data_IF_797336227264
#
_entry.id   IF_797336227264
#
_cell.length_a   1.000
_cell.length_b   1.000
_cell.length_c   1.000
_cell.angle_alpha   90.00
_cell.angle_beta   90.00
_cell.angle_gamma   90.00
#
_symmetry.space_group_name_H-M   'P 1'
#
loop_
_entity.id
_entity.type
_entity.pdbx_description
1 polymer ?
#
# COMPACT_ATOMS: atom_id res chain seq x y z
N UNK A 1 19.36 22.65 -23.41
CA UNK A 1 20.64 22.41 -21.92
C UNK A 1 20.38 21.28 -21.74
N UNK A 2 21.53 20.37 -21.88
CA UNK A 2 22.25 18.83 -21.80
C UNK A 2 22.17 18.91 -20.13
N UNK A 3 21.38 18.45 -19.71
CA UNK A 3 21.87 18.25 -17.89
C UNK A 3 21.64 16.29 -17.94
N UNK A 4 23.12 16.30 -17.85
CA UNK A 4 23.38 15.03 -17.10
C UNK A 4 23.15 15.05 -15.88
N UNK A 5 21.88 14.64 -15.49
CA UNK A 5 21.66 13.82 -14.08
C UNK A 5 21.91 12.33 -14.25
N UNK A 6 22.90 12.23 -13.11
CA UNK A 6 23.20 10.90 -12.92
C UNK A 6 22.31 10.74 -11.33
N UNK A 7 20.86 9.76 -11.67
CA UNK A 7 20.05 10.08 -11.23
C UNK A 7 20.32 9.21 -10.35
N UNK A 8 21.05 9.09 -9.13
CA UNK A 8 21.35 8.49 -7.75
C UNK A 8 20.16 8.63 -6.74
N UNK A 9 18.84 8.20 -6.94
CA UNK A 9 18.15 8.06 -6.08
C UNK A 9 16.55 7.02 -6.41
N UNK A 10 16.00 6.43 -5.16
CA UNK A 10 16.28 4.99 -5.03
C UNK A 10 14.69 4.18 -5.79
N UNK A 11 15.53 3.46 -6.56
CA UNK A 11 14.37 2.37 -6.57
C UNK A 11 13.63 2.04 -5.33
N UNK A 12 12.90 1.47 -5.47
CA UNK A 12 12.06 0.35 -4.44
C UNK A 12 12.64 -0.18 -3.75
N UNK A 13 12.85 -0.02 -2.35
CA UNK A 13 14.48 -0.68 -1.72
C UNK A 13 14.76 -2.04 -1.87
N UNK A 14 16.22 -2.15 -2.07
CA UNK A 14 16.25 -3.65 -2.46
C UNK A 14 15.83 -4.63 -1.38
N UNK A 15 15.60 -5.64 -1.58
CA UNK A 15 14.84 -6.99 -1.02
C UNK A 15 16.40 -7.52 -0.13
N UNK A 16 15.75 -7.62 1.24
CA UNK A 16 16.75 -7.42 1.87
C UNK A 16 17.20 -9.17 1.75
N UNK A 17 18.66 -9.03 2.28
CA UNK A 17 19.50 -10.75 1.32
C UNK A 17 18.71 -11.66 2.62
N UNK A 18 18.28 -12.63 1.68
CA UNK A 18 17.79 -14.05 2.29
C UNK A 18 15.90 -13.81 2.43
N UNK A 19 15.65 -12.34 2.54
CA UNK A 19 13.85 -12.51 2.17
C UNK A 19 13.32 -13.12 1.14
N UNK A 20 12.52 -13.45 1.27
CA UNK A 20 11.28 -14.03 0.23
C UNK A 20 11.31 -13.21 -0.68
N UNK A 21 11.02 -14.07 -2.15
CA UNK A 21 10.91 -13.11 -3.41
C UNK A 21 9.30 -13.43 -3.49
N UNK A 22 8.86 -14.39 -3.23
CA UNK A 22 6.99 -14.09 -3.47
C UNK A 22 6.45 -13.59 -2.33
N UNK A 23 6.42 -13.21 -2.10
CA UNK A 23 5.94 -12.26 -0.85
C UNK A 23 4.87 -11.49 -1.39
N UNK A 24 3.64 -10.50 -1.14
CA UNK A 24 2.45 -10.61 -1.75
C UNK A 24 2.77 -8.62 -1.44
N UNK A 25 3.28 -8.92 -0.09
CA UNK A 25 3.80 -7.27 0.21
C UNK A 25 5.07 -6.93 1.42
N UNK A 26 6.01 -6.39 0.33
CA UNK A 26 7.24 -6.05 1.34
C UNK A 26 7.10 -4.37 2.25
N UNK A 27 7.10 -4.40 3.53
CA UNK A 27 7.70 -3.60 4.23
C UNK A 27 9.15 -2.63 3.77
N UNK A 28 8.77 -1.27 3.41
CA UNK A 28 10.08 -0.28 3.64
C UNK A 28 9.95 0.07 5.07
N UNK A 29 10.91 -0.14 5.39
CA UNK A 29 11.08 0.50 7.02
C UNK A 29 11.61 1.67 6.78
N UNK A 30 11.47 2.84 8.38
CA UNK A 30 10.22 2.72 8.97
C UNK A 30 8.66 2.55 8.78
N UNK A 31 8.12 1.28 9.38
CA UNK A 31 6.54 1.61 9.59
C UNK A 31 5.74 3.00 10.19
N UNK A 32 5.32 3.34 9.97
CA UNK A 32 4.49 3.93 10.70
C UNK A 32 3.57 3.30 11.71
N UNK A 33 3.38 4.06 12.54
CA UNK A 33 2.07 3.40 13.71
C UNK A 33 0.63 4.26 13.60
N UNK A 34 -0.15 3.33 14.30
CA UNK A 34 -1.20 4.18 14.76
C UNK A 34 -1.26 5.18 15.19
N UNK A 35 -2.30 6.68 15.32
CA UNK A 35 -2.19 7.48 15.98
C UNK A 35 -2.04 7.24 16.90
N UNK A 36 -1.37 8.02 17.98
CA UNK A 36 -2.17 8.07 19.34
C UNK A 36 -2.53 9.27 19.62
N UNK A 37 -4.02 8.97 20.05
CA UNK A 37 -5.03 10.09 20.84
C UNK A 37 -4.74 10.47 21.98
N UNK A 38 -4.82 11.62 22.77
CA UNK A 38 -4.63 11.83 24.03
C UNK A 38 -5.71 13.03 24.39
N UNK A 39 -6.83 13.10 24.99
CA UNK A 39 -7.71 13.60 25.00
C UNK A 39 -8.27 14.17 24.16
N UNK A 40 -8.69 13.30 22.85
CA UNK A 40 -9.43 14.10 21.60
C UNK A 40 -8.14 14.26 20.55
N UNK A 41 -6.92 14.13 20.83
CA UNK A 41 -5.99 15.22 19.74
C UNK A 41 -5.10 14.03 19.42
N UNK A 42 -5.04 14.13 18.17
CA UNK A 42 -4.08 13.22 17.37
C UNK A 42 -2.38 13.62 17.37
N UNK A 43 -1.65 12.92 18.38
CA UNK A 43 0.01 13.67 18.45
C UNK A 43 0.72 13.24 17.57
N UNK A 44 1.97 13.53 17.88
CA UNK A 44 2.88 13.21 16.37
C UNK A 44 2.59 11.80 16.18
N UNK A 45 3.21 11.57 14.71
CA UNK A 45 3.01 10.33 14.06
C UNK A 45 4.43 9.42 14.57
N UNK A 46 4.35 8.41 15.24
CA UNK A 46 5.34 7.59 15.59
C UNK A 46 5.83 6.50 14.20
N UNK A 47 6.91 6.38 14.44
CA UNK A 47 7.57 5.39 13.55
C UNK A 47 8.34 4.34 13.81
N UNK A 48 8.30 3.03 13.66
CA UNK A 48 9.44 1.91 13.89
C UNK A 48 10.10 0.98 13.16
N UNK A 49 11.05 0.82 13.39
CA UNK A 49 11.68 -0.34 12.51
C UNK A 49 12.20 -1.72 13.13
N UNK A 50 11.41 -1.74 14.46
CA UNK A 50 11.42 -3.06 15.52
C UNK A 50 11.02 -3.78 15.26
N UNK A 51 11.30 -5.22 15.07
CA UNK A 51 10.95 -6.28 14.23
C UNK A 51 10.06 -6.94 15.46
N UNK A 52 9.54 -7.09 16.66
CA UNK A 52 8.25 -7.37 17.46
C UNK A 52 7.24 -6.15 17.12
N UNK A 53 7.19 -5.09 17.11
CA UNK A 53 6.57 -4.15 16.93
C UNK A 53 5.76 -4.25 15.53
N UNK A 54 6.71 -4.26 14.57
CA UNK A 54 6.39 -4.52 13.49
C UNK A 54 5.45 -5.75 13.14
N UNK A 55 6.11 -6.96 13.49
CA UNK A 55 5.49 -8.41 13.16
C UNK A 55 4.16 -8.34 14.00
N UNK A 56 3.75 -7.72 15.33
CA UNK A 56 2.95 -7.36 15.65
C UNK A 56 1.69 -6.36 14.77
N UNK A 57 1.89 -5.25 14.45
CA UNK A 57 1.19 -4.72 13.25
C UNK A 57 0.91 -5.36 12.54
N UNK A 58 1.16 -6.22 11.99
CA UNK A 58 0.68 -7.38 10.55
C UNK A 58 0.54 -8.38 11.07
N UNK A 59 0.21 -8.87 12.36
CA UNK A 59 -0.26 -9.90 13.01
C UNK A 59 0.52 -11.19 12.75
N UNK A 60 1.81 -11.08 12.81
CA UNK A 60 2.90 -11.84 12.45
C UNK A 60 3.01 -12.07 13.54
N UNK A 61 3.87 -13.30 14.08
CA UNK A 61 4.82 -13.61 15.21
C UNK A 61 6.20 -13.05 15.04
N UNK A 62 7.08 -13.20 15.78
CA UNK A 62 8.28 -12.81 15.56
C UNK A 62 9.43 -13.41 14.72
N UNK A 63 8.86 -14.92 15.39
CA UNK A 63 9.32 -16.39 14.09
C UNK A 63 9.18 -16.05 12.98
N UNK A 64 7.55 -15.94 12.44
CA UNK A 64 7.64 -15.88 10.84
C UNK A 64 7.74 -14.66 10.44
N UNK A 65 7.97 -13.73 11.33
CA UNK A 65 9.00 -12.70 10.65
C UNK A 65 10.39 -12.83 9.91
N UNK A 66 10.43 -13.69 10.86
CA UNK A 66 12.23 -13.80 10.72
C UNK A 66 12.82 -15.26 10.20
N UNK A 67 11.42 -15.87 9.97
CA UNK A 67 11.38 -17.09 8.74
C UNK A 67 11.74 -16.59 7.52
N UNK A 68 10.51 -15.41 7.19
CA UNK A 68 10.44 -15.00 6.24
C UNK A 68 11.52 -14.10 5.32
N UNK A 69 12.64 -13.49 6.49
CA UNK A 69 13.41 -12.53 6.36
C UNK A 69 14.72 -13.57 6.88
N UNK A 70 15.30 -13.72 6.85
CA UNK A 70 16.43 -14.45 7.70
C UNK A 70 17.33 -13.49 7.74
N UNK A 71 17.78 -12.43 7.31
CA UNK A 71 18.91 -11.54 7.86
C UNK A 71 18.31 -10.41 9.05
N UNK A 72 17.41 -10.98 9.39
CA UNK A 72 17.06 -10.43 10.74
C UNK A 72 17.07 -11.02 12.37
N UNK A 73 17.98 -12.38 11.73
CA UNK A 73 17.95 -13.37 12.67
C UNK A 73 17.37 -14.71 12.45
N UNK A 74 17.90 -15.98 13.19
CA UNK A 74 17.30 -17.22 13.47
C UNK A 74 15.75 -16.75 13.68
N UNK A 75 15.11 -17.60 12.82
CA UNK A 75 13.62 -17.84 13.10
C UNK A 75 12.95 -18.45 14.71
N UNK A 76 14.35 -19.45 14.85
CA UNK A 76 13.80 -19.40 16.40
C UNK A 76 14.22 -19.17 17.99
N UNK A 77 15.36 -17.70 17.12
CA UNK A 77 15.65 -17.03 18.27
C UNK A 77 14.45 -15.73 18.67
N UNK A 78 14.57 -15.40 20.37
CA UNK A 78 13.86 -14.84 20.91
C UNK A 78 14.19 -13.39 20.94
N UNK A 79 15.54 -13.33 20.24
CA UNK A 79 15.64 -11.91 20.62
C UNK A 79 15.36 -11.10 19.88
N UNK A 80 15.06 -10.19 19.98
CA UNK A 80 14.59 -8.67 18.55
C UNK A 80 15.31 -8.39 17.89
N UNK A 81 15.18 -8.00 17.11
CA UNK A 81 15.79 -6.59 15.90
C UNK A 81 15.26 -5.67 15.32
N UNK A 82 16.15 -4.84 14.67
CA UNK A 82 16.04 -4.12 13.85
C UNK A 82 16.41 -3.95 12.29
N UNK A 83 14.80 -3.64 12.01
CA UNK A 83 15.07 -3.57 10.27
C UNK A 83 15.98 -2.46 9.87
N UNK A 84 16.52 -2.88 8.45
CA UNK A 84 17.69 -1.79 8.33
C UNK A 84 16.64 -0.99 7.38
N UNK A 85 16.88 0.67 7.07
CA UNK A 85 16.19 1.51 6.65
C UNK A 85 16.91 1.69 4.84
N UNK A 86 17.57 0.60 4.67
CA UNK A 86 18.51 0.71 3.17
C UNK A 86 17.03 -0.84 2.31
N UNK A 87 16.49 -1.20 3.38
CA UNK A 87 16.06 -2.60 2.52
C UNK A 87 14.47 -3.13 2.74
N UNK A 88 14.07 -3.77 1.52
CA UNK A 88 12.57 -4.53 1.97
C UNK A 88 12.60 -5.68 2.39
N UNK A 89 11.45 -5.79 3.14
CA UNK A 89 11.45 -7.21 4.04
C UNK A 89 9.92 -7.55 3.72
N UNK A 90 9.87 -9.23 3.86
CA UNK A 90 8.60 -9.86 3.40
C UNK A 90 7.94 -9.54 4.95
N UNK A 91 6.13 -9.17 4.69
CA UNK A 91 5.17 -8.72 5.47
C UNK A 91 4.18 -9.45 4.95
N UNK A 92 3.94 -10.08 4.09
CA UNK A 92 2.58 -10.40 3.72
C UNK A 92 2.57 -11.81 2.82
N UNK A 93 2.37 -12.68 2.67
CA UNK A 93 2.79 -13.95 1.91
C UNK A 93 1.30 -14.17 0.95
N UNK A 94 -0.28 -14.10 1.60
CA UNK A 94 -1.08 -14.47 0.81
C UNK A 94 -2.19 -12.90 0.73
N UNK A 95 -2.65 -13.09 -0.05
CA UNK A 95 -4.03 -12.25 -0.33
C UNK A 95 -5.36 -13.04 0.14
N UNK A 96 -6.30 -12.09 1.32
CA UNK A 96 -7.58 -12.88 1.51
C UNK A 96 -8.27 -11.56 1.20
N UNK A 97 -9.25 -12.09 0.31
CA UNK A 97 -10.81 -11.64 -0.82
C UNK A 97 -11.52 -11.59 0.88
N UNK A 98 -12.06 -10.36 1.68
CA UNK A 98 -12.89 -10.28 2.24
C UNK A 98 -14.25 -9.93 1.54
N UNK A 99 -15.47 -9.63 2.37
CA UNK A 99 -17.00 -9.78 1.89
C UNK A 99 -16.89 -8.26 0.93
N UNK A 100 -16.30 -8.49 0.14
CA UNK A 100 -16.72 -7.30 -0.97
C UNK A 100 -17.14 -7.62 -2.11
N UNK A 101 -17.81 -6.41 -2.78
CA UNK A 101 -18.46 -6.63 -3.96
C UNK A 101 -18.07 -8.37 -4.84
N UNK A 102 -19.05 -8.49 -5.41
CA UNK A 102 -18.20 -9.65 -6.85
C UNK A 102 -17.78 -9.40 -8.12
N UNK A 103 -18.00 -7.79 -8.27
CA UNK A 103 -17.62 -7.26 -9.03
C UNK A 103 -15.75 -6.49 -9.09
N UNK A 104 -15.62 -7.18 -7.69
CA UNK A 104 -14.06 -6.50 -7.42
C UNK A 104 -13.30 -7.45 -7.96
N UNK A 105 -12.15 -6.64 -8.85
CA UNK A 105 -10.94 -7.25 -9.58
C UNK A 105 -9.64 -7.04 -8.83
N UNK A 106 -9.58 -6.00 -7.94
CA UNK A 106 -8.16 -5.84 -7.33
C UNK A 106 -8.84 -5.59 -5.81
N UNK A 107 -7.75 -5.97 -5.05
CA UNK A 107 -7.72 -6.20 -3.09
C UNK A 107 -6.42 -5.62 -2.23
N UNK A 108 -6.52 -4.49 -2.07
CA UNK A 108 -5.18 -4.41 -1.32
C UNK A 108 -5.30 -4.08 0.13
N UNK A 109 -4.66 -4.53 1.03
CA UNK A 109 -4.32 -4.31 2.56
C UNK A 109 -4.24 -3.02 2.66
N UNK A 110 -4.86 -2.63 3.59
CA UNK A 110 -4.27 -1.39 4.90
C UNK A 110 -3.27 -1.45 5.14
N UNK A 111 -2.63 -0.93 4.95
CA UNK A 111 -0.79 -0.42 6.30
C UNK A 111 -1.24 -0.60 7.51
N UNK A 112 -0.52 -0.85 8.38
CA UNK A 112 -0.68 -0.49 9.79
C UNK A 112 -0.91 1.23 10.18
N UNK A 113 -2.02 1.84 10.74
CA UNK A 113 -1.87 3.10 11.31
C UNK A 113 -2.82 4.20 10.10
N UNK A 114 -3.42 3.16 8.93
CA UNK A 114 -4.07 4.11 7.94
C UNK A 114 -5.37 4.25 8.45
N UNK A 115 -5.77 5.60 8.08
CA UNK A 115 -7.65 5.14 8.50
C UNK A 115 -8.37 5.03 7.06
N UNK A 116 -9.46 4.78 7.26
CA UNK A 116 -10.52 3.98 6.21
C UNK A 116 -10.36 5.58 4.83
N UNK A 117 -10.27 6.07 5.37
CA UNK A 117 -10.41 7.56 4.55
C UNK A 117 -9.06 7.80 3.77
N UNK A 118 -7.93 7.71 4.56
CA UNK A 118 -6.46 7.99 3.87
C UNK A 118 -6.36 6.52 3.38
N UNK A 119 -6.98 5.70 3.65
CA UNK A 119 -6.96 4.25 2.48
C UNK A 119 -7.61 4.65 1.29
N UNK A 120 -8.74 4.75 1.19
CA UNK A 120 -9.83 4.88 0.25
C UNK A 120 -9.61 6.53 -0.74
N UNK A 121 -9.10 7.33 0.16
CA UNK A 121 -8.10 8.80 -0.64
C UNK A 121 -6.69 8.45 -1.53
N UNK A 122 -6.22 7.29 -0.87
CA UNK A 122 -4.65 6.27 -2.11
C UNK A 122 -5.26 6.36 -2.95
N UNK A 123 -6.63 5.57 -3.15
CA UNK A 123 -7.16 5.02 -4.38
C UNK A 123 -7.67 5.53 -5.17
N UNK A 124 -7.63 6.94 -4.73
CA UNK A 124 -8.71 7.98 -5.71
C UNK A 124 -10.28 7.44 -5.35
N UNK A 125 -10.71 7.03 -4.10
CA UNK A 125 -11.85 6.39 -3.67
C UNK A 125 -12.39 7.60 -3.13
N UNK A 126 -13.53 7.76 -3.63
CA UNK A 126 -14.90 8.31 -3.05
C UNK A 126 -14.96 7.23 -1.47
N UNK A 127 -15.39 8.04 0.30
CA UNK A 127 -15.08 7.03 0.59
C UNK A 127 -16.78 6.74 1.07
N UNK A 128 -17.10 8.08 0.55
CA UNK A 128 -18.76 7.50 1.04
C UNK A 128 -19.64 6.78 0.21
N UNK A 129 -19.55 7.30 -1.47
CA UNK A 129 -20.10 6.40 -2.24
C UNK A 129 -19.45 5.27 -2.75
N UNK A 130 -18.46 5.18 -3.22
CA UNK A 130 -17.31 4.32 -3.68
C UNK A 130 -16.31 2.84 -3.15
N UNK A 131 -16.00 3.43 -2.18
CA UNK A 131 -15.13 2.26 -1.49
C UNK A 131 -16.46 1.29 0.05
N UNK A 132 -17.47 2.11 0.27
CA UNK A 132 -18.63 1.80 0.91
C UNK A 132 -19.43 0.53 -0.05
N UNK A 133 -19.61 1.23 -1.16
CA UNK A 133 -20.33 0.53 -2.04
C UNK A 133 -19.71 -0.56 -2.12
N UNK A 134 -18.12 -0.81 -2.53
CA UNK A 134 -17.29 -1.97 -2.89
C UNK A 134 -17.39 -2.92 -1.44
N UNK A 135 -17.21 -2.37 -0.21
CA UNK A 135 -16.10 -2.93 0.47
C UNK A 135 -17.76 -2.41 1.55
N UNK A 136 -18.57 -3.45 2.11
CA UNK A 136 -20.21 -3.08 2.66
C UNK A 136 -19.75 -3.21 3.91
N UNK A 137 -18.88 -4.48 4.63
CA UNK A 137 -18.30 -4.61 6.21
C UNK A 137 -17.41 -3.16 6.50
N UNK A 138 -17.20 -2.27 5.76
CA UNK A 138 -16.09 -0.85 6.41
C UNK A 138 -16.98 -0.14 7.55
N UNK A 139 -18.62 -0.34 6.66
CA UNK A 139 -19.54 0.53 7.88
C UNK A 139 -19.33 1.85 7.58
N UNK A 140 -20.00 3.03 8.13
CA UNK A 140 -20.18 4.48 7.54
C UNK A 140 -19.16 4.92 9.02
N UNK A 141 -18.80 4.36 9.74
CA UNK A 141 -18.03 5.06 11.08
C UNK A 141 -16.44 4.35 10.87
N UNK A 142 -16.76 3.46 9.79
CA UNK A 142 -15.39 2.62 9.59
C UNK A 142 -14.93 1.49 10.98
N UNK A 143 -15.42 1.29 11.85
CA UNK A 143 -15.75 0.46 12.98
C UNK A 143 -15.09 -0.84 12.40
N UNK A 144 -15.58 -1.51 11.04
CA UNK A 144 -15.22 -2.57 10.49
C UNK A 144 -13.81 -2.30 9.16
N UNK A 145 -13.53 -1.56 9.58
CA UNK A 145 -12.13 -1.12 8.66
C UNK A 145 -10.77 -1.46 9.89
N UNK A 146 -10.28 -2.40 9.24
CA UNK A 146 -8.87 -2.93 10.01
C UNK A 146 -7.66 -2.65 9.17
N UNK A 147 -7.29 -1.61 9.68
CA UNK A 147 -5.61 -1.69 9.06
C UNK A 147 -4.68 -2.62 9.74
N UNK A 148 -3.63 -2.94 8.89
CA UNK A 148 -2.51 -4.20 9.43
C UNK A 148 -2.78 -5.33 9.29
N UNK A 149 -3.97 -5.78 9.23
CA UNK A 149 -4.44 -7.49 9.19
C UNK A 149 -4.60 -7.73 7.85
N UNK A 150 -3.58 -9.04 7.95
CA UNK A 150 -3.35 -9.62 6.66
C UNK A 150 -4.08 -10.58 6.21
N UNK A 151 -5.41 -10.83 7.22
CA UNK A 151 -6.74 -11.81 6.57
C UNK A 151 -7.72 -10.45 5.96
N UNK A 152 -7.46 -9.23 5.94
CA UNK A 152 -8.25 -7.66 5.12
C UNK A 152 -7.82 -6.94 3.98
N UNK A 153 -8.05 -7.37 2.91
CA UNK A 153 -8.01 -6.86 1.49
C UNK A 153 -9.05 -6.41 1.59
N UNK A 154 -8.83 -4.73 0.84
CA UNK A 154 -10.09 -4.23 0.73
C UNK A 154 -10.24 -4.10 -1.08
N UNK A 155 -11.41 -4.02 -1.63
CA UNK A 155 -11.62 -3.87 -2.71
C UNK A 155 -11.38 -2.27 -3.41
N UNK A 156 -10.49 -2.01 -4.16
CA UNK A 156 -9.80 -0.75 -4.86
C UNK A 156 -10.23 -0.37 -6.32
N UNK A 157 -10.52 -1.61 -6.70
CA UNK A 157 -11.38 -1.80 -8.69
C UNK A 157 -12.18 -2.56 -8.59
N UNK A 158 -13.21 -2.50 -9.44
CA UNK A 158 -14.15 -3.14 -10.12
C UNK A 158 -14.44 -3.23 -11.12
N UNK A 159 -14.83 -4.31 -11.80
CA UNK A 159 -14.32 -4.05 -13.42
C UNK A 159 -15.39 -3.53 -14.05
N UNK A 160 -15.38 -2.37 -14.93
CA UNK A 160 -15.82 -2.40 -16.10
C UNK A 160 -16.22 -1.01 -14.70
N UNK A 161 -16.32 -0.30 -13.71
CA UNK A 161 -16.37 1.17 -13.40
C UNK A 161 -15.78 2.14 -14.09
N UNK A 162 -16.25 3.23 -13.84
CA UNK A 162 -16.21 4.60 -14.64
C UNK A 162 -16.10 5.28 -13.52
N UNK A 163 -14.84 5.99 -13.66
CA UNK A 163 -14.60 7.22 -12.11
C UNK A 163 -15.88 8.33 -12.76
N UNK A 164 -16.31 9.07 -11.96
CA UNK A 164 -17.08 10.01 -12.20
C UNK A 164 -16.45 11.24 -13.18
N UNK A 165 -17.08 12.06 -13.95
CA UNK A 165 -16.61 13.22 -14.90
C UNK A 165 -15.44 12.21 -16.17
N UNK A 166 -15.56 10.77 -16.39
CA UNK A 166 -14.58 10.47 -17.27
C UNK A 166 -15.91 10.33 -18.65
N UNK A 167 -15.17 11.20 -19.38
CA UNK A 167 -15.70 10.92 -20.72
C UNK A 167 -15.96 10.06 -21.26
N UNK A 168 -17.72 9.68 -22.29
CA UNK A 168 -18.17 8.54 -22.38
C UNK A 168 -17.50 7.83 -23.67
N UNK A 169 -16.24 8.20 -24.48
CA UNK A 169 -15.63 7.82 -25.34
C UNK A 169 -14.22 7.16 -24.47
N UNK A 170 -13.83 7.44 -23.29
CA UNK A 170 -12.72 6.55 -22.42
C UNK A 170 -13.61 5.18 -23.24
N UNK A 171 -12.23 4.51 -23.50
CA UNK A 171 -12.37 2.81 -23.86
C UNK A 171 -10.90 2.19 -22.91
N UNK A 172 -10.10 2.57 -22.21
CA UNK A 172 -8.99 1.85 -21.67
C UNK A 172 -8.77 2.54 -20.48
N UNK A 173 -8.36 2.05 -19.79
CA UNK A 173 -7.83 2.42 -18.21
C UNK A 173 -6.62 2.26 -17.95
N UNK A 174 -5.81 2.73 -17.11
CA UNK A 174 -4.33 2.19 -16.87
C UNK A 174 -4.83 2.94 -15.25
N UNK A 175 -4.17 1.82 -14.34
CA UNK A 175 -3.98 2.20 -13.01
C UNK A 175 -2.79 3.21 -12.47
N UNK A 176 -2.48 4.27 -11.89
CA UNK A 176 -1.47 4.57 -11.41
C UNK A 176 -0.30 3.42 -10.87
N UNK A 177 -1.15 3.07 -9.93
CA UNK A 177 -0.09 1.91 -9.21
C UNK A 177 0.90 0.79 -9.38
N UNK A 178 1.26 1.27 -10.55
CA UNK A 178 2.27 -0.26 -10.82
C UNK A 178 3.57 0.59 -10.99
N UNK A 179 3.49 2.10 -10.40
CA UNK A 179 4.89 2.38 -9.52
C UNK A 179 4.72 3.20 -8.36
N UNK A 180 6.35 3.34 -7.81
CA UNK A 180 5.76 3.99 -6.59
C UNK A 180 5.62 5.29 -6.83
N UNK A 181 4.95 5.88 -5.93
CA UNK A 181 4.05 7.23 -6.14
C UNK A 181 5.68 8.67 -6.22
N UNK A 182 6.93 7.77 -5.91
CA UNK A 182 7.85 8.65 -6.31
C UNK A 182 8.32 8.66 -7.65
N UNK A 183 7.87 7.70 -8.33
CA UNK A 183 8.22 7.31 -9.76
C UNK A 183 7.85 8.23 -11.33
N UNK A 184 7.21 9.43 -10.51
CA UNK A 184 6.77 10.56 -11.98
C UNK A 184 5.84 10.02 -12.50
N UNK A 185 4.37 9.40 -11.71
CA UNK A 185 3.50 8.04 -12.10
C UNK A 185 2.82 8.75 -13.72
N UNK A 186 2.55 9.78 -13.93
CA UNK A 186 1.90 10.64 -15.01
C UNK A 186 3.38 10.27 -16.37
N UNK A 187 4.42 10.55 -16.18
CA UNK A 187 5.40 10.25 -17.30
C UNK A 187 5.60 8.83 -17.66
N UNK A 188 5.21 7.51 -16.79
CA UNK A 188 5.25 6.25 -16.96
C UNK A 188 3.61 5.87 -17.54
N UNK A 189 2.98 6.69 -17.47
CA UNK A 189 1.49 6.39 -18.08
C UNK A 189 2.15 7.33 -19.89
N UNK A 190 2.55 8.07 -19.65
CA UNK A 190 2.51 9.19 -20.86
C UNK A 190 3.78 8.20 -21.71
N UNK A 191 4.62 7.85 -21.25
CA UNK A 191 5.87 7.08 -21.98
C UNK A 191 4.77 5.59 -22.33
N UNK A 192 4.60 4.77 -21.33
CA UNK A 192 3.44 3.40 -22.26
C UNK A 192 2.62 3.36 -22.96
N UNK A 193 1.88 5.00 -23.04
CA UNK A 193 0.99 4.81 -24.27
C UNK A 193 1.05 5.81 -25.13
N UNK A 194 2.24 6.34 -25.00
CA UNK A 194 3.32 7.63 -26.35
C UNK A 194 2.33 8.73 -26.49
N UNK A 195 1.42 9.45 -25.32
CA UNK A 195 0.87 10.38 -24.63
C UNK A 195 1.38 11.74 -24.77
N UNK A 196 1.80 12.90 -24.36
CA UNK A 196 1.81 14.14 -24.20
C UNK A 196 1.61 14.09 -22.89
N UNK A 197 1.86 14.99 -21.55
CA UNK A 197 1.96 15.19 -20.90
C UNK A 197 0.65 16.11 -20.77
N UNK A 198 0.34 17.08 -21.51
CA UNK A 198 -1.09 18.33 -21.77
C UNK A 198 -2.27 17.06 -22.08
N UNK A 199 -2.42 16.42 -22.80
CA UNK A 199 -3.04 15.59 -23.16
C UNK A 199 -3.80 14.10 -22.47
N UNK A 200 -2.22 14.19 -21.60
CA UNK A 200 -2.94 13.00 -20.04
C UNK A 200 -3.94 13.89 -19.29
N UNK A 201 -3.38 15.48 -18.80
CA UNK A 201 -4.02 15.88 -18.10
C UNK A 201 -5.48 16.41 -18.49
N UNK A 202 -5.31 16.76 -19.82
CA UNK A 202 -6.83 16.80 -20.23
C UNK A 202 -7.89 15.91 -20.20
N UNK A 203 -7.34 14.42 -20.34
CA UNK A 203 -8.23 12.95 -20.24
C UNK A 203 -8.44 12.66 -18.49
N UNK A 204 -7.93 13.48 -17.83
CA UNK A 204 -7.79 13.03 -16.28
C UNK A 204 -7.40 14.16 -15.62
N UNK A 205 -8.63 15.12 -15.75
CA UNK A 205 -8.85 16.19 -15.04
C UNK A 205 -8.90 16.23 -13.70
#
# INVERSE_FOLDING_TARGET
FTTNITDTRPTAMPVANGTRQDCISYLDPPMMLPPVFVDGVEQNRTYTSVCSVVAAAYNLTLSQLKDWNPSLGPANSTADCVMSPTSRYCVRDIVQQVNATAACIQYEMAKPGMTCQAFAGRWGLDFKGQFRAWNPMVQADCTGFQAGMLTKDYCVAVNKYRQPGQIASCNKWAVANNTNFYDKPCQIIETKFGMNHNRFVAWNP
#
